data_IF_286655171846
#
_entry.id   IF_286655171846
#
_cell.length_a   1.000
_cell.length_b   1.000
_cell.length_c   1.000
_cell.angle_alpha   90.00
_cell.angle_beta   90.00
_cell.angle_gamma   90.00
#
_symmetry.space_group_name_H-M   'P 1'
#
loop_
_entity.id
_entity.type
_entity.pdbx_description
1 polymer ?
#
# COMPACT_ATOMS: atom_id res chain seq x y z
N UNK A 1 -3.79 -29.45 5.36
CA UNK A 1 -3.77 -27.64 5.41
C UNK A 1 -3.83 -27.20 5.92
N UNK A 2 -5.63 -27.64 7.31
CA UNK A 2 -5.51 -26.66 8.37
C UNK A 2 -4.54 -26.83 9.57
N UNK A 3 -3.47 -27.81 9.74
CA UNK A 3 -2.84 -27.77 11.13
C UNK A 3 -1.81 -26.52 10.59
N UNK A 4 -0.92 -26.86 9.44
CA UNK A 4 0.41 -25.35 9.36
C UNK A 4 -0.78 -24.41 9.32
N UNK A 5 -1.42 -24.20 8.95
CA UNK A 5 -2.05 -22.27 8.91
C UNK A 5 -2.15 -22.26 10.40
N UNK A 6 -2.87 -23.18 11.20
CA UNK A 6 -3.33 -22.61 12.72
C UNK A 6 -1.60 -22.85 13.40
N UNK A 7 -0.49 -23.45 13.03
CA UNK A 7 0.36 -23.19 13.65
C UNK A 7 1.24 -22.18 12.92
N UNK A 8 1.28 -21.77 12.19
CA UNK A 8 1.66 -20.34 11.65
C UNK A 8 0.89 -18.87 12.08
N UNK A 9 -0.02 -19.60 12.11
CA UNK A 9 -0.97 -18.12 12.80
C UNK A 9 -0.82 -17.99 14.62
N UNK A 10 -0.68 -18.99 15.01
CA UNK A 10 -0.67 -19.06 16.67
C UNK A 10 1.25 -18.84 16.81
N UNK A 11 2.17 -18.79 15.75
CA UNK A 11 3.88 -18.26 16.02
C UNK A 11 3.28 -16.64 15.47
N UNK A 12 2.21 -16.08 15.06
CA UNK A 12 2.30 -14.88 14.46
C UNK A 12 1.17 -14.01 15.34
N UNK A 13 0.34 -14.71 15.76
CA UNK A 13 -1.23 -14.13 16.21
C UNK A 13 -1.50 -14.80 17.72
N UNK A 14 -1.65 -14.41 19.06
CA UNK A 14 -2.46 -15.05 19.80
C UNK A 14 -3.68 -14.69 19.75
N UNK A 15 -4.91 -15.69 19.92
CA UNK A 15 -6.40 -15.13 20.15
C UNK A 15 -6.42 -15.06 22.05
N UNK A 16 -7.17 -13.56 21.83
CA UNK A 16 -7.51 -13.20 23.21
C UNK A 16 -9.08 -13.14 23.21
N UNK A 17 -9.41 -13.80 24.10
CA UNK A 17 -10.49 -14.08 24.62
C UNK A 17 -11.04 -12.92 25.61
N UNK A 18 -11.98 -11.78 25.29
CA UNK A 18 -12.38 -10.92 26.64
C UNK A 18 -13.62 -10.42 26.37
N UNK A 19 -14.74 -11.01 27.21
CA UNK A 19 -15.96 -10.97 27.51
C UNK A 19 -16.63 -11.28 26.73
N UNK A 20 -16.66 -12.54 25.95
CA UNK A 20 -17.01 -13.08 25.00
C UNK A 20 -17.09 -12.15 23.48
N UNK A 21 -16.46 -11.52 23.58
CA UNK A 21 -15.58 -10.98 22.04
C UNK A 21 -14.19 -11.38 21.65
N UNK A 22 -13.97 -11.71 20.52
CA UNK A 22 -12.22 -12.43 20.24
C UNK A 22 -11.37 -11.63 19.65
N UNK A 23 -10.29 -11.06 20.43
CA UNK A 23 -9.68 -10.55 19.62
C UNK A 23 -8.09 -10.84 19.50
N UNK A 24 -7.58 -10.51 18.61
CA UNK A 24 -6.51 -11.39 18.04
C UNK A 24 -5.04 -10.03 18.26
N UNK A 25 -4.26 -10.33 18.84
CA UNK A 25 -2.93 -9.59 19.31
C UNK A 25 -1.57 -9.93 18.64
N UNK A 26 -0.96 -9.51 18.44
CA UNK A 26 0.46 -10.02 17.60
C UNK A 26 1.31 -11.12 18.79
N UNK A 27 2.13 -12.20 18.77
CA UNK A 27 3.02 -12.84 19.08
C UNK A 27 4.22 -11.86 18.91
N UNK A 28 5.05 -11.99 20.62
CA UNK A 28 6.26 -11.30 20.40
C UNK A 28 7.26 -11.90 19.05
N UNK A 29 6.96 -12.83 18.19
CA UNK A 29 7.20 -13.22 17.45
C UNK A 29 6.43 -12.39 16.09
N UNK A 30 5.26 -12.19 15.87
CA UNK A 30 4.62 -11.68 15.04
C UNK A 30 4.83 -10.06 14.69
N UNK A 31 5.33 -9.21 16.34
CA UNK A 31 6.51 -8.34 16.22
C UNK A 31 7.74 -8.52 15.41
N UNK A 32 8.48 -9.25 15.67
CA UNK A 32 9.53 -9.26 14.80
C UNK A 32 9.45 -9.42 13.86
N UNK A 33 8.69 -9.74 13.25
CA UNK A 33 8.25 -10.07 11.82
C UNK A 33 7.64 -8.86 11.09
N UNK A 34 6.90 -8.13 11.75
CA UNK A 34 6.09 -7.08 11.55
C UNK A 34 7.86 -6.01 11.33
N UNK A 35 8.39 -6.07 12.48
CA UNK A 35 9.73 -5.10 12.49
C UNK A 35 11.00 -5.31 11.53
N UNK A 36 10.54 -7.20 10.96
CA UNK A 36 11.71 -7.40 9.74
C UNK A 36 11.02 -6.59 8.33
N UNK A 37 9.91 -7.06 8.62
CA UNK A 37 8.91 -6.03 7.19
C UNK A 37 9.64 -4.44 7.37
N UNK A 38 9.56 -3.56 8.37
CA UNK A 38 9.43 -2.37 8.30
C UNK A 38 11.08 -1.79 7.70
N UNK A 39 11.72 -2.81 8.80
CA UNK A 39 13.10 -2.92 8.09
C UNK A 39 13.52 -3.09 6.98
N UNK A 40 13.38 -3.99 6.23
CA UNK A 40 13.75 -4.29 5.05
C UNK A 40 12.87 -3.17 3.93
N UNK A 41 11.72 -2.46 4.26
CA UNK A 41 11.35 -1.51 3.24
C UNK A 41 12.06 -0.28 3.59
N UNK A 42 12.20 -0.10 4.88
CA UNK A 42 13.26 0.71 5.21
C UNK A 42 14.47 0.78 4.14
N UNK A 43 15.45 -0.33 4.58
CA UNK A 43 16.60 -0.67 3.98
C UNK A 43 16.50 -0.44 2.22
N UNK A 44 15.33 -0.80 1.67
CA UNK A 44 15.18 -0.79 -0.32
C UNK A 44 15.27 0.75 -0.16
N UNK A 45 14.91 1.68 0.92
CA UNK A 45 14.95 3.06 0.47
C UNK A 45 15.79 3.46 0.53
N UNK A 46 16.58 2.78 1.50
CA UNK A 46 18.29 3.77 1.84
C UNK A 46 19.14 3.27 1.45
N UNK A 47 18.98 2.17 0.48
CA UNK A 47 20.44 1.26 -0.40
C UNK A 47 19.84 2.24 -1.81
N UNK A 48 18.98 2.77 -2.34
CA UNK A 48 18.32 3.16 -2.87
C UNK A 48 19.15 4.71 -3.66
N UNK A 49 20.38 4.38 -4.44
CA UNK A 49 21.37 5.38 -4.34
C UNK A 49 20.46 6.62 -5.27
N UNK A 50 20.26 7.49 -4.45
CA UNK A 50 20.09 9.03 -5.16
C UNK A 50 20.74 9.89 -5.07
N UNK A 51 21.18 10.14 -6.92
CA UNK A 51 22.16 10.87 -6.84
C UNK A 51 21.64 12.12 -6.31
N UNK A 52 21.80 13.08 -5.73
CA UNK A 52 22.39 14.74 -5.28
C UNK A 52 21.06 15.61 -5.79
N UNK A 53 20.10 14.99 -5.98
CA UNK A 53 19.08 15.96 -6.44
C UNK A 53 18.33 16.88 -5.39
N UNK A 54 19.01 18.10 -5.00
CA UNK A 54 18.30 18.99 -4.14
C UNK A 54 17.26 19.03 -4.80
N UNK A 55 15.78 18.87 -3.87
CA UNK A 55 14.60 19.54 -4.11
C UNK A 55 14.73 20.91 -4.84
N UNK A 56 13.97 21.47 -5.88
CA UNK A 56 13.87 22.39 -6.49
C UNK A 56 12.40 22.53 -5.47
N UNK A 57 11.95 24.09 -5.37
CA UNK A 57 10.21 24.37 -5.15
C UNK A 57 9.50 24.22 -6.31
N UNK A 58 9.83 23.53 -7.39
CA UNK A 58 9.24 22.86 -8.48
C UNK A 58 8.53 21.95 -7.66
N UNK A 59 9.98 20.66 -7.55
CA UNK A 59 9.48 19.33 -7.25
C UNK A 59 8.33 19.30 -6.38
N UNK A 60 8.77 20.30 -4.85
CA UNK A 60 7.51 20.33 -3.98
C UNK A 60 6.57 20.14 -4.78
N UNK A 61 6.36 21.37 -5.00
CA UNK A 61 4.74 22.03 -6.23
C UNK A 61 4.26 20.57 -6.48
N UNK A 62 5.06 19.95 -7.50
CA UNK A 62 4.39 19.25 -8.69
C UNK A 62 4.10 17.59 -7.26
N UNK A 63 5.05 17.46 -6.60
CA UNK A 63 4.38 16.43 -5.13
C UNK A 63 2.98 16.41 -4.31
N UNK A 64 3.13 17.78 -4.02
CA UNK A 64 1.96 18.78 -3.55
C UNK A 64 0.67 18.39 -4.01
N UNK A 65 0.44 18.94 -5.20
CA UNK A 65 0.00 18.82 -6.34
C UNK A 65 -1.21 17.15 -6.33
N UNK A 66 0.02 16.36 -6.61
CA UNK A 66 -0.39 14.93 -7.00
C UNK A 66 -0.66 14.21 -5.59
N UNK A 67 -0.19 14.57 -4.41
CA UNK A 67 -0.75 14.25 -3.42
C UNK A 67 -1.89 14.61 -3.34
N UNK A 68 -2.61 16.02 -3.32
CA UNK A 68 -3.62 16.68 -3.16
C UNK A 68 -4.48 15.91 -3.95
N UNK A 69 -4.51 15.15 -5.25
CA UNK A 69 -4.96 14.69 -6.10
C UNK A 69 -5.38 13.39 -6.00
N UNK A 70 -4.60 12.49 -5.39
CA UNK A 70 -4.58 10.89 -4.41
C UNK A 70 -5.90 11.50 -3.48
N UNK A 71 -5.34 12.33 -2.18
CA UNK A 71 -6.23 12.38 -1.82
C UNK A 71 -8.10 12.72 -2.12
N UNK A 72 -7.74 13.87 -3.09
CA UNK A 72 -8.64 14.32 -3.56
C UNK A 72 -10.08 12.68 -4.38
N UNK A 73 -9.06 11.93 -5.06
CA UNK A 73 -9.36 11.04 -5.56
C UNK A 73 -9.62 10.16 -4.99
N UNK A 74 -8.88 9.21 -3.57
CA UNK A 74 -9.36 8.66 -2.79
C UNK A 74 -10.86 8.78 -1.99
N UNK A 75 -10.97 10.15 -2.11
CA UNK A 75 -12.43 10.20 -1.13
C UNK A 75 -13.50 9.75 -2.30
N UNK A 76 -13.24 9.74 -3.74
CA UNK A 76 -14.45 9.15 -4.68
C UNK A 76 -14.34 7.70 -4.45
N UNK A 77 -14.85 7.03 -3.85
CA UNK A 77 -15.29 5.39 -3.67
C UNK A 77 -15.77 4.94 -4.48
N UNK A 78 -15.73 4.37 -5.48
CA UNK A 78 -16.50 3.84 -6.72
C UNK A 78 -17.20 2.39 -5.58
N UNK A 79 -16.92 1.87 -4.97
CA UNK A 79 -17.19 0.57 -4.61
C UNK A 79 -16.86 0.66 -3.04
N UNK A 80 -17.68 0.66 -2.21
CA UNK A 80 -17.03 0.18 -0.56
C UNK A 80 -17.64 -0.81 -0.29
N UNK A 81 -16.39 -1.65 0.48
CA UNK A 81 -16.72 -2.95 1.07
C UNK A 81 -16.98 -2.93 2.70
N UNK A 82 -17.28 -3.82 3.22
CA UNK A 82 -17.12 -3.86 4.55
C UNK A 82 -15.70 -4.06 5.48
N UNK A 83 -15.46 -3.63 6.41
CA UNK A 83 -14.27 -3.94 6.74
C UNK A 83 -13.27 -2.70 6.33
N UNK A 84 -13.95 -1.60 5.22
CA UNK A 84 -12.73 -0.48 4.97
C UNK A 84 -11.78 -0.70 3.88
N UNK A 85 -12.26 -1.96 3.02
CA UNK A 85 -11.95 -1.85 1.49
C UNK A 85 -12.39 -0.93 1.06
N UNK A 86 -11.85 -0.26 0.01
CA UNK A 86 -12.50 0.33 -1.51
C UNK A 86 -12.07 0.39 -2.12
N UNK A 87 -12.85 0.72 -3.33
CA UNK A 87 -12.06 0.84 -4.91
C UNK A 87 -12.35 2.48 -4.86
N UNK A 88 -11.05 3.44 -5.14
CA UNK A 88 -10.98 4.16 -5.71
C UNK A 88 -10.91 5.04 -6.65
N UNK A 89 -10.87 5.88 -7.12
CA UNK A 89 -10.46 6.35 -8.04
C UNK A 89 -8.47 7.04 -8.65
N UNK A 90 -8.24 6.07 -9.00
CA UNK A 90 -6.80 6.24 -9.10
C UNK A 90 -5.49 6.75 -8.32
N UNK A 91 -6.40 6.46 -7.10
CA UNK A 91 -5.75 7.43 -5.99
C UNK A 91 -4.11 6.71 -5.13
N UNK A 92 -4.08 5.56 -5.70
CA UNK A 92 -2.84 4.82 -5.78
C UNK A 92 -2.51 5.44 -6.89
N UNK A 93 -2.21 5.58 -7.97
CA UNK A 93 -1.90 6.55 -9.00
C UNK A 93 -0.64 7.70 -8.58
N UNK A 94 -1.30 8.26 -7.92
CA UNK A 94 -0.90 9.96 -8.13
C UNK A 94 -0.16 9.81 -7.15
N UNK A 95 0.84 8.74 -5.76
CA UNK A 95 1.26 8.58 -5.16
C UNK A 95 2.22 7.98 -5.91
N UNK A 96 2.58 6.68 -6.42
CA UNK A 96 3.46 6.29 -7.75
C UNK A 96 4.03 7.06 -8.18
N UNK A 97 3.58 8.07 -8.78
CA UNK A 97 3.59 9.34 -10.04
C UNK A 97 5.03 9.98 -8.90
N UNK A 98 4.77 10.36 -8.05
CA UNK A 98 5.88 10.80 -6.88
C UNK A 98 6.96 10.20 -7.15
N UNK A 99 6.96 8.65 -6.78
CA UNK A 99 8.33 7.88 -6.39
C UNK A 99 8.68 7.86 -8.52
N UNK A 100 8.21 7.54 -8.91
CA UNK A 100 8.45 7.39 -10.08
C UNK A 100 8.84 8.92 -10.77
N UNK A 101 8.65 10.34 -10.44
CA UNK A 101 9.16 11.27 -11.34
C UNK A 101 10.67 11.85 -10.19
N UNK A 102 10.33 11.13 -9.06
CA UNK A 102 11.26 12.14 -7.80
C UNK A 102 12.49 10.70 -7.29
N UNK A 103 12.26 9.73 -7.80
CA UNK A 103 12.73 8.57 -6.90
C UNK A 103 12.43 8.29 -5.88
N UNK A 104 13.51 6.93 -5.28
CA UNK A 104 13.04 6.25 -4.41
C UNK A 104 12.62 7.09 -2.89
N UNK A 105 13.13 7.86 -2.48
CA UNK A 105 13.32 8.53 -1.38
C UNK A 105 12.71 9.24 -0.97
N UNK A 106 12.09 10.04 -2.34
CA UNK A 106 10.59 10.90 -2.01
C UNK A 106 9.47 10.19 -2.34
N UNK A 107 9.34 9.29 -2.92
CA UNK A 107 8.38 8.40 -2.91
C UNK A 107 7.87 7.56 -1.81
N UNK A 108 8.80 7.23 -0.99
CA UNK A 108 8.63 6.75 0.26
C UNK A 108 7.76 8.02 1.25
N UNK A 109 8.82 8.57 1.28
CA UNK A 109 8.07 10.09 2.77
C UNK A 109 7.02 10.07 1.88
N UNK A 110 6.16 10.64 0.62
CA UNK A 110 5.74 10.82 0.31
C UNK A 110 4.46 9.99 0.47
N UNK A 111 4.76 8.34 -0.05
CA UNK A 111 3.54 7.57 -0.08
C UNK A 111 3.25 7.43 2.22
N UNK A 112 4.48 7.36 2.73
CA UNK A 112 4.23 7.27 3.98
C UNK A 112 3.14 8.32 4.65
N UNK A 113 3.80 9.78 3.99
CA UNK A 113 2.95 11.07 4.35
C UNK A 113 1.74 10.81 3.95
N UNK A 114 0.98 10.01 2.96
CA UNK A 114 -0.19 9.87 2.55
C UNK A 114 -0.86 8.57 3.37
N UNK A 115 -0.06 7.66 3.46
CA UNK A 115 -0.39 7.13 4.70
C UNK A 115 -0.94 7.31 5.41
N UNK A 116 -0.38 8.25 6.52
CA UNK A 116 -1.11 8.90 7.66
C UNK A 116 -2.00 10.05 7.42
N UNK A 117 -2.17 10.41 6.12
CA UNK A 117 -3.57 11.31 5.98
C UNK A 117 -4.50 10.61 5.26
N UNK A 118 -4.93 9.21 4.80
CA UNK A 118 -5.55 8.02 4.74
C UNK A 118 -5.96 7.82 6.44
N UNK A 119 -5.18 7.59 7.38
CA UNK A 119 -5.88 7.08 8.35
C UNK A 119 -6.03 8.54 9.16
N UNK A 120 -5.79 9.72 8.83
CA UNK A 120 -6.57 10.90 9.39
C UNK A 120 -8.17 11.26 8.54
N UNK A 121 -8.24 11.05 7.25
CA UNK A 121 -9.42 10.95 6.61
C UNK A 121 -10.32 9.80 6.83
N UNK A 122 -9.75 8.48 6.53
CA UNK A 122 -10.86 7.47 6.47
C UNK A 122 -10.48 6.18 7.63
N UNK A 123 -10.19 6.42 9.03
CA UNK A 123 -10.05 5.62 9.69
C UNK A 123 -10.75 4.39 10.16
N UNK A 124 -9.87 3.50 9.98
CA UNK A 124 -10.58 1.80 10.50
C UNK A 124 -9.36 1.47 11.37
N UNK A 125 -9.36 1.08 12.57
CA UNK A 125 -8.44 0.82 13.48
C UNK A 125 -8.95 -0.12 14.46
N UNK A 126 -8.47 -1.30 14.40
CA UNK A 126 -8.33 -2.13 15.39
C UNK A 126 -7.62 -2.46 16.54
N UNK A 127 -6.05 -2.20 16.31
CA UNK A 127 -4.94 -2.08 17.24
C UNK A 127 -4.08 -1.26 15.95
N UNK A 128 -2.74 -1.44 17.12
CA UNK A 128 -1.96 -0.42 16.51
C UNK A 128 -0.30 -1.30 15.48
N UNK A 129 -0.29 -2.54 15.57
CA UNK A 129 -0.06 -2.89 14.68
C UNK A 129 -1.04 -2.78 13.36
N UNK A 130 -2.32 -3.04 13.36
CA UNK A 130 -2.91 -3.32 11.93
C UNK A 130 -2.63 -1.73 11.31
N UNK A 131 -2.81 -0.80 12.01
CA UNK A 131 -2.45 0.39 11.81
C UNK A 131 -1.37 0.77 10.98
N UNK A 132 -0.10 0.45 11.44
CA UNK A 132 1.02 0.66 11.47
C UNK A 132 1.40 -0.60 9.55
N UNK A 133 0.70 -1.75 9.81
CA UNK A 133 0.86 -2.43 8.73
C UNK A 133 -0.47 -2.08 7.45
N UNK A 134 -1.52 -1.75 7.70
CA UNK A 134 -2.62 -1.08 6.43
C UNK A 134 -1.66 0.23 6.00
N UNK A 135 -2.00 0.94 7.06
CA UNK A 135 -1.26 2.98 6.62
C UNK A 135 -0.39 3.15 6.16
N UNK A 136 0.72 2.46 7.49
CA UNK A 136 2.22 3.44 7.25
C UNK A 136 3.12 2.32 6.16
N UNK A 137 2.59 1.12 6.12
CA UNK A 137 3.88 0.21 5.24
C UNK A 137 2.95 0.10 4.25
N UNK A 138 1.63 -0.29 4.20
CA UNK A 138 0.88 -0.55 2.95
C UNK A 138 0.66 -0.14 1.79
N UNK A 139 0.52 2.05 2.02
CA UNK A 139 0.45 2.98 1.18
C UNK A 139 2.08 3.20 0.93
N UNK A 140 2.95 3.16 2.23
CA UNK A 140 4.34 3.20 2.10
C UNK A 140 5.00 2.74 1.07
N UNK A 141 4.55 1.35 0.75
CA UNK A 141 5.19 0.25 -0.37
C UNK A 141 4.83 0.95 -1.80
N UNK A 142 3.53 1.90 -1.91
CA UNK A 142 3.55 2.82 -2.90
C UNK A 142 4.90 3.22 -3.62
N UNK A 143 5.54 3.68 -2.73
CA UNK A 143 6.88 4.86 -2.93
C UNK A 143 7.68 3.94 -3.70
N UNK A 144 8.18 2.40 -3.48
CA UNK A 144 8.73 1.74 -4.26
C UNK A 144 8.89 2.05 -5.53
N UNK A 145 7.81 2.05 -6.39
CA UNK A 145 7.62 2.88 -7.84
C UNK A 145 9.23 3.71 -8.45
N UNK A 146 9.80 4.11 -7.63
CA UNK A 146 11.02 5.28 -7.22
C UNK A 146 11.76 4.60 -7.85
N UNK A 147 11.93 2.77 -7.52
CA UNK A 147 13.50 2.04 -8.02
C UNK A 147 13.12 2.04 -9.29
N UNK A 148 12.25 2.30 -10.26
CA UNK A 148 11.63 1.77 -11.58
C UNK A 148 12.12 3.00 -12.36
N UNK A 149 12.19 4.46 -11.45
CA UNK A 149 12.67 6.11 -12.20
C UNK A 149 13.23 6.07 -13.10
N UNK A 150 13.61 5.05 -13.56
CA UNK A 150 14.90 5.56 -14.69
C UNK A 150 14.94 4.33 -15.60
N UNK A 151 13.62 3.38 -15.19
CA UNK A 151 13.84 2.48 -16.12
C UNK A 151 12.95 2.44 -17.52
N UNK A 152 13.11 1.91 -18.36
CA UNK A 152 12.52 1.54 -19.53
C UNK A 152 11.04 0.98 -19.11
N UNK A 153 9.94 1.73 -19.41
CA UNK A 153 8.17 1.87 -18.83
C UNK A 153 8.49 1.86 -17.54
N UNK A 154 9.42 2.49 -16.51
CA UNK A 154 9.16 2.70 -15.46
C UNK A 154 7.65 2.77 -14.77
N UNK A 155 7.17 3.53 -15.26
CA UNK A 155 5.94 3.90 -14.68
C UNK A 155 5.07 2.59 -14.49
N UNK A 156 4.55 1.86 -15.35
CA UNK A 156 3.97 0.23 -15.27
C UNK A 156 5.05 -0.25 -14.23
N UNK A 157 6.50 -0.72 -14.25
CA UNK A 157 6.93 -1.39 -13.22
C UNK A 157 7.20 -1.04 -12.07
N UNK A 158 7.42 0.24 -11.86
CA UNK A 158 7.03 1.29 -10.44
C UNK A 158 5.44 1.14 -10.23
N UNK A 159 4.54 1.12 -10.67
CA UNK A 159 2.98 1.14 -10.20
C UNK A 159 2.78 -0.43 -9.99
N UNK A 160 3.50 -1.94 -10.46
CA UNK A 160 3.06 -2.81 -10.27
C UNK A 160 3.93 -3.43 -9.24
N UNK A 161 5.13 -3.39 -8.81
CA UNK A 161 6.05 -2.90 -7.58
C UNK A 161 5.24 -2.52 -6.53
N UNK A 162 4.33 -1.21 -6.60
CA UNK A 162 4.04 -0.61 -5.48
C UNK A 162 3.22 -1.31 -5.22
N UNK A 163 1.90 -1.48 -5.85
CA UNK A 163 0.68 -2.17 -5.62
C UNK A 163 0.62 -3.84 -5.33
N UNK A 164 1.83 -4.42 -5.55
CA UNK A 164 2.47 -6.01 -5.22
C UNK A 164 2.53 -5.87 -3.29
N UNK A 165 3.44 -4.49 -3.44
CA UNK A 165 3.90 -4.10 -2.17
C UNK A 165 2.07 -3.76 -1.01
N UNK A 166 1.64 -3.31 -1.18
CA UNK A 166 0.52 -2.27 -0.83
C UNK A 166 -0.14 -4.09 -0.67
N UNK A 167 -0.40 -4.80 -1.39
CA UNK A 167 -1.34 -5.91 -1.44
C UNK A 167 -0.53 -6.98 -0.14
N UNK A 168 0.50 -7.13 -0.85
CA UNK A 168 1.13 -7.71 0.51
C UNK A 168 0.88 -7.43 1.82
N UNK A 169 0.96 -6.07 2.53
CA UNK A 169 1.10 -5.78 3.77
C UNK A 169 -0.72 -5.81 3.81
N UNK A 170 -2.12 -5.62 2.85
CA UNK A 170 -2.93 -5.47 3.10
C UNK A 170 -3.34 -7.31 3.64
N UNK A 171 -2.76 -7.92 2.81
CA UNK A 171 -3.13 -9.17 2.78
C UNK A 171 -2.71 -9.97 4.28
N UNK A 172 -1.58 -9.58 4.56
CA UNK A 172 -0.61 -9.40 6.19
C UNK A 172 -1.71 -8.90 7.17
N UNK A 173 -2.44 -8.56 7.07
CA UNK A 173 -3.03 -7.14 8.12
C UNK A 173 -4.56 -8.12 8.11
N UNK A 174 -4.66 -8.69 6.63
CA UNK A 174 -6.19 -8.64 6.45
C UNK A 174 -6.25 -10.73 7.26
N UNK A 175 -5.30 -10.86 7.30
CA UNK A 175 -5.14 -12.18 7.47
C UNK A 175 -5.02 -12.39 9.14
N UNK A 176 -4.13 -11.55 9.61
CA UNK A 176 -3.78 -11.52 11.40
C UNK A 176 -4.49 -11.15 11.86
N UNK A 177 -5.66 -9.91 11.55
CA UNK A 177 -5.76 -9.22 12.13
C UNK A 177 -7.89 -9.00 12.23
N UNK A 178 -7.78 -9.33 10.45
CA UNK A 178 -9.39 -9.38 10.28
C UNK A 178 -9.89 -10.78 10.11
N UNK A 179 -8.96 -12.42 10.46
CA UNK A 179 -9.68 -13.32 10.27
C UNK A 179 -10.70 -14.08 10.99
N UNK A 180 -11.07 -12.95 12.26
CA UNK A 180 -12.46 -13.38 12.97
C UNK A 180 -13.57 -12.72 11.77
N UNK A 181 -13.35 -12.31 11.31
CA UNK A 181 -14.63 -12.26 10.34
C UNK A 181 -14.69 -12.43 8.96
N UNK A 182 -14.07 -13.52 8.73
CA UNK A 182 -14.15 -14.72 7.90
C UNK A 182 -15.19 -15.58 7.64
N UNK A 183 -16.29 -15.16 6.74
CA UNK A 183 -17.71 -15.95 6.52
C UNK A 183 -17.62 -17.10 6.33
N UNK A 184 -18.42 -17.83 7.11
CA UNK A 184 -18.23 -18.92 6.93
C UNK A 184 -18.36 -20.40 5.34
N UNK A 185 -18.44 -19.68 4.52
CA UNK A 185 -18.60 -20.24 3.38
C UNK A 185 -17.04 -20.18 2.82
N UNK A 186 -15.66 -19.15 3.16
CA UNK A 186 -14.84 -19.45 3.31
C UNK A 186 -13.74 -20.28 3.87
N UNK A 187 -13.51 -20.94 3.35
CA UNK A 187 -12.33 -22.43 4.10
C UNK A 187 -11.51 -22.25 4.71
N UNK A 188 -10.71 -20.89 4.59
CA UNK A 188 -9.69 -20.44 5.08
C UNK A 188 -9.31 -18.64 5.55
N UNK A 189 -8.89 -18.17 6.28
CA UNK A 189 -8.87 -16.83 6.28
C UNK A 189 -8.01 -16.59 5.58
N UNK A 190 -7.17 -17.07 5.06
CA UNK A 190 -5.67 -16.54 4.14
C UNK A 190 -6.77 -16.72 2.69
N UNK A 191 -7.21 -17.67 2.31
CA UNK A 191 -7.76 -17.16 1.42
C UNK A 191 -8.99 -15.70 1.51
N UNK A 192 -9.74 -16.10 2.20
CA UNK A 192 -10.56 -15.11 2.94
C UNK A 192 -9.95 -13.47 2.52
N UNK A 193 -8.62 -13.34 3.17
CA UNK A 193 -8.09 -11.67 2.87
C UNK A 193 -6.92 -12.03 1.57
N UNK A 194 -6.80 -12.97 0.78
CA UNK A 194 -6.41 -12.95 -0.66
C UNK A 194 -7.74 -12.30 -1.55
N UNK A 195 -8.59 -12.77 -1.38
CA UNK A 195 -10.00 -12.39 -2.25
C UNK A 195 -10.48 -10.90 -1.41
N UNK A 196 -10.84 -10.88 -0.26
CA UNK A 196 -10.64 -9.62 -0.27
C UNK A 196 -9.81 -8.35 -0.31
N UNK A 197 -8.91 -8.77 -0.21
CA UNK A 197 -7.91 -7.86 -0.61
C UNK A 197 -7.43 -7.40 -2.08
N UNK A 198 -7.29 -8.18 -2.90
CA UNK A 198 -7.09 -8.88 -3.91
C UNK A 198 -7.92 -8.26 -5.00
N UNK A 199 -9.43 -7.95 -4.47
CA UNK A 199 -10.74 -7.54 -5.42
C UNK A 199 -10.21 -5.72 -5.06
N UNK A 200 -10.37 -5.59 -3.95
CA UNK A 200 -10.38 -4.13 -4.16
C UNK A 200 -9.18 -3.08 -4.86
N UNK A 201 -7.90 -3.82 -4.31
CA UNK A 201 -6.85 -3.22 -4.44
C UNK A 201 -6.51 -3.96 -6.53
N UNK A 202 -6.82 -4.93 -6.67
CA UNK A 202 -6.82 -5.44 -7.77
C UNK A 202 -7.75 -4.96 -8.49
N UNK A 203 -8.70 -4.27 -8.69
CA UNK A 203 -9.70 -3.80 -8.99
C UNK A 203 -9.29 -2.50 -9.91
N UNK A 204 -8.81 -1.50 -8.76
CA UNK A 204 -7.96 -0.38 -9.14
C UNK A 204 -6.79 -0.60 -10.07
N UNK A 205 -5.94 -1.63 -9.74
CA UNK A 205 -4.70 -1.54 -10.26
C UNK A 205 -4.99 -1.89 -11.85
N UNK A 206 -6.17 -2.76 -12.03
CA UNK A 206 -6.58 -3.16 -13.66
C UNK A 206 -6.92 -2.10 -14.39
N UNK A 207 -7.69 -1.23 -13.39
CA UNK A 207 -8.19 -0.03 -14.66
C UNK A 207 -7.28 1.14 -14.15
N UNK A 208 -6.57 1.04 -13.15
CA UNK A 208 -5.44 2.11 -13.84
C UNK A 208 -4.14 1.62 -14.59
N UNK A 209 -3.42 0.86 -14.32
CA UNK A 209 -2.75 -0.24 -15.86
C UNK A 209 -3.24 0.07 -17.22
N UNK A 210 -4.64 -0.39 -17.27
CA UNK A 210 -5.27 0.33 -18.67
C UNK A 210 -5.17 1.71 -18.94
N UNK A 211 -5.26 2.54 -18.19
CA UNK A 211 -5.22 4.18 -18.74
C UNK A 211 -4.10 4.26 -18.44
N UNK A 212 -2.54 3.84 -17.76
CA UNK A 212 -1.39 4.22 -17.72
C UNK A 212 -1.14 3.84 -19.43
N UNK A 213 -1.17 2.67 -19.54
CA UNK A 213 -0.82 1.62 -20.86
C UNK A 213 -1.42 2.55 -22.11
N UNK A 214 -2.27 3.47 -21.94
CA UNK A 214 -2.60 4.64 -23.47
C UNK A 214 -1.42 5.24 -23.68
N UNK A 215 -1.52 5.00 -25.11
CA UNK A 215 -0.13 5.85 -25.19
C UNK A 215 -0.26 7.53 -25.04
N UNK A 216 -1.54 7.70 -25.23
CA UNK A 216 -1.50 9.45 -24.73
C UNK A 216 -1.19 9.78 -23.20
N UNK A 217 -2.07 9.12 -22.43
CA UNK A 217 -1.48 9.15 -21.04
C UNK A 217 -0.38 8.42 -20.84
N UNK A 218 0.87 7.78 -21.44
CA UNK A 218 1.65 7.81 -21.04
C UNK A 218 2.89 8.44 -21.62
N UNK A 219 2.66 9.14 -22.78
CA UNK A 219 3.17 10.15 -23.58
C UNK A 219 3.09 11.14 -22.74
N UNK A 220 2.12 12.03 -22.36
CA UNK A 220 1.67 13.01 -21.00
C UNK A 220 2.32 13.16 -20.29
N UNK A 221 2.22 11.56 -19.07
CA UNK A 221 2.61 11.73 -18.00
C UNK A 221 4.57 11.50 -18.09
N UNK A 222 5.35 10.94 -19.23
CA UNK A 222 6.66 11.17 -19.48
C UNK A 222 6.84 12.38 -19.76
N UNK A 223 5.99 13.40 -20.76
CA UNK A 223 6.30 14.62 -21.07
C UNK A 223 6.73 15.53 -19.63
N UNK A 224 5.31 14.94 -18.79
CA UNK A 224 5.97 15.66 -17.19
C UNK A 224 6.90 15.77 -16.91
N UNK A 225 7.27 14.21 -16.68
CA UNK A 225 8.61 14.00 -16.00
C UNK A 225 9.83 14.91 -16.91
N UNK A 226 9.95 14.96 -17.91
CA UNK A 226 10.81 15.18 -18.72
C UNK A 226 11.38 16.88 -19.08
N UNK A 227 9.88 17.81 -18.66
CA UNK A 227 10.07 18.85 -18.75
C UNK A 227 9.72 20.05 -17.82
N UNK A 228 8.59 19.34 -16.76
CA UNK A 228 8.41 19.92 -16.24
C UNK A 228 8.91 19.62 -14.36
N UNK A 229 9.65 18.03 -14.42
CA UNK A 229 9.85 17.49 -13.39
C UNK A 229 11.43 17.59 -13.12
#
# INVERSE_FOLDING_TARGET
>A
MRDNERKIMNFLVNKILDDGSVSYGLTGSGYVVLIIVCVLLMTIGCFARDNNSKLNVKHIAFAAMAMALAVATSMIKVIKLPMGGSVTLFGMLFIVLIGYWYGIKTGLTAAIAYGVLQLLLDPYILNIPQVLLDYILGFGALGLSGVFSKSKHGLVKGYIIGVIGRFICSFLSGWIFFAVYTPEFFNSAVLYSVVYNGSYIGLEAVVTLVVISLPSVNKALAYVKNNLV
#
